data_IF_016261756618
#
_entry.id   IF_016261756618
#
_cell.length_a   1.000
_cell.length_b   1.000
_cell.length_c   1.000
_cell.angle_alpha   90.00
_cell.angle_beta   90.00
_cell.angle_gamma   90.00
#
_symmetry.space_group_name_H-M   'P 1'
#
loop_
_entity.id
_entity.type
_entity.pdbx_description
1 polymer ?
#
# COMPACT_ATOMS: atom_id res chain seq x y z
N UNK A 1 -10.98 15.12 -29.24
CA UNK A 1 -10.17 14.75 -27.86
C UNK A 1 -10.76 14.06 -27.60
N UNK A 2 -12.25 13.59 -26.99
CA UNK A 2 -12.59 12.23 -26.22
C UNK A 2 -12.16 10.86 -27.10
N UNK A 3 -12.32 10.96 -28.95
CA UNK A 3 -12.29 9.62 -29.32
C UNK A 3 -10.58 8.69 -29.15
N UNK A 4 -9.44 10.30 -28.85
CA UNK A 4 -8.29 9.69 -28.86
C UNK A 4 -8.18 9.29 -27.53
N UNK A 5 -8.66 9.87 -26.21
CA UNK A 5 -8.52 9.21 -24.53
C UNK A 5 -9.04 8.34 -24.56
N UNK A 6 -10.24 8.08 -25.68
CA UNK A 6 -11.21 6.30 -25.27
C UNK A 6 -10.23 5.24 -25.95
N UNK A 7 -9.38 5.81 -26.71
CA UNK A 7 -8.28 4.78 -27.97
C UNK A 7 -7.39 4.07 -27.00
N UNK A 8 -6.86 5.21 -26.48
CA UNK A 8 -5.34 4.75 -25.39
C UNK A 8 -6.41 4.60 -23.96
N UNK A 9 -7.25 4.72 -23.41
CA UNK A 9 -7.88 4.25 -22.34
C UNK A 9 -7.91 2.13 -22.94
N UNK A 10 -8.83 2.54 -23.74
CA UNK A 10 -8.90 1.00 -24.32
C UNK A 10 -7.87 0.02 -24.42
N UNK A 11 -6.65 0.62 -24.93
CA UNK A 11 -5.53 0.02 -25.14
C UNK A 11 -4.20 -0.48 -23.88
N UNK A 12 -4.74 0.22 -22.66
CA UNK A 12 -4.08 0.10 -21.88
C UNK A 12 -4.75 -0.37 -20.86
N UNK A 13 -5.96 -0.81 -20.82
CA UNK A 13 -7.37 -1.88 -19.61
C UNK A 13 -6.80 -2.86 -19.05
N UNK A 14 -5.82 -3.25 -20.41
CA UNK A 14 -5.42 -5.20 -19.78
C UNK A 14 -4.51 -4.53 -18.52
N UNK A 15 -3.24 -3.60 -18.78
CA UNK A 15 -2.46 -3.65 -17.95
C UNK A 15 -2.83 -3.10 -16.96
N UNK A 16 -3.50 -2.06 -16.71
CA UNK A 16 -4.36 -1.54 -15.55
C UNK A 16 -4.99 -2.38 -14.84
N UNK A 17 -6.10 -3.33 -15.51
CA UNK A 17 -6.86 -4.18 -14.65
C UNK A 17 -5.93 -5.10 -14.36
N UNK A 18 -4.53 -5.51 -15.03
CA UNK A 18 -3.58 -6.52 -14.54
C UNK A 18 -3.26 -6.12 -13.01
N UNK A 19 -2.76 -4.21 -12.74
CA UNK A 19 -1.86 -3.84 -12.06
C UNK A 19 -3.00 -3.78 -10.56
N UNK A 20 -3.90 -2.91 -11.06
CA UNK A 20 -4.77 -3.40 -9.98
C UNK A 20 -5.49 -4.72 -9.06
N UNK A 21 -5.14 -5.43 -9.75
CA UNK A 21 -5.88 -6.99 -9.46
C UNK A 21 -4.63 -6.68 -8.55
N UNK A 22 -3.20 -7.09 -9.09
CA UNK A 22 -2.11 -6.91 -8.22
C UNK A 22 -2.35 -5.91 -6.92
N UNK A 23 -2.22 -4.83 -7.06
CA UNK A 23 -2.34 -4.33 -5.87
C UNK A 23 -3.56 -4.53 -4.64
N UNK A 24 -4.86 -4.81 -5.10
CA UNK A 24 -5.51 -5.59 -4.55
C UNK A 24 -5.75 -6.18 -3.54
N UNK A 25 -5.51 -7.49 -4.44
CA UNK A 25 -4.54 -8.90 -3.65
C UNK A 25 -3.10 -8.58 -2.93
N UNK A 26 -2.68 -7.96 -3.03
CA UNK A 26 -1.57 -7.83 -2.88
C UNK A 26 -1.40 -7.42 -1.20
N UNK A 27 -2.19 -6.00 -1.58
CA UNK A 27 -2.19 -5.29 0.17
C UNK A 27 -3.36 -6.04 1.20
N UNK A 28 -4.43 -6.61 0.48
CA UNK A 28 -5.21 -7.61 1.23
C UNK A 28 -4.77 -8.66 1.89
N UNK A 29 -3.47 -9.13 1.22
CA UNK A 29 -2.66 -10.57 1.81
C UNK A 29 -2.00 -10.05 2.70
N UNK A 30 -1.24 -9.04 2.65
CA UNK A 30 -0.26 -8.20 3.31
C UNK A 30 -1.08 -7.79 4.74
N UNK A 31 -2.33 -7.17 4.70
CA UNK A 31 -2.74 -6.76 6.38
C UNK A 31 -3.24 -8.18 6.43
N UNK A 32 -3.93 -9.16 6.23
CA UNK A 32 -4.47 -10.53 6.34
C UNK A 32 -3.08 -11.28 7.32
N UNK A 33 -2.04 -11.14 6.34
CA UNK A 33 -0.92 -11.59 7.66
C UNK A 33 -0.65 -10.88 8.72
N UNK A 34 -0.81 -9.75 8.96
CA UNK A 34 -0.65 -8.85 10.09
C UNK A 34 -1.20 -9.53 11.43
N UNK A 35 -2.71 -10.19 10.69
CA UNK A 35 -4.05 -10.58 12.04
C UNK A 35 -3.01 -11.95 12.75
N UNK A 36 -2.18 -12.83 11.76
CA UNK A 36 -1.69 -13.63 12.90
C UNK A 36 -0.12 -13.90 13.48
N UNK A 37 -0.48 -12.35 13.50
CA UNK A 37 1.07 -11.73 14.41
C UNK A 37 0.60 -11.13 15.71
N UNK A 38 0.47 -11.97 17.05
CA UNK A 38 0.58 -11.41 17.70
C UNK A 38 1.03 -10.18 18.68
N UNK A 39 0.53 -9.28 18.57
CA UNK A 39 1.55 -7.80 19.28
C UNK A 39 2.34 -7.99 20.06
N UNK A 40 2.13 -9.10 21.22
CA UNK A 40 3.00 -9.26 22.09
C UNK A 40 4.48 -10.48 21.72
N UNK A 41 4.50 -11.03 21.02
CA UNK A 41 4.87 -12.00 19.79
C UNK A 41 6.06 -11.21 19.31
N UNK A 42 5.28 -10.00 18.53
CA UNK A 42 5.77 -9.06 17.28
C UNK A 42 6.90 -8.07 18.19
N UNK A 43 6.59 -7.50 19.55
CA UNK A 43 7.36 -6.85 20.19
C UNK A 43 8.52 -7.45 20.69
N UNK A 44 8.78 -8.81 20.94
CA UNK A 44 9.82 -10.18 21.49
C UNK A 44 10.86 -9.96 20.27
N UNK A 45 10.43 -10.01 19.01
CA UNK A 45 10.89 -10.08 17.69
C UNK A 45 11.84 -9.14 18.04
N UNK A 46 11.12 -7.77 17.78
CA UNK A 46 11.44 -6.37 17.44
C UNK A 46 12.83 -5.66 18.55
N UNK A 47 12.31 -6.63 19.77
CA UNK A 47 13.20 -6.62 20.92
C UNK A 47 14.77 -6.68 20.81
N UNK A 48 14.66 -8.15 20.54
CA UNK A 48 16.01 -8.50 19.64
C UNK A 48 16.45 -8.12 18.87
N UNK A 49 16.12 -7.52 17.65
CA UNK A 49 16.65 -6.66 16.39
C UNK A 49 16.73 -5.60 17.16
N UNK A 50 16.79 -4.87 17.96
CA UNK A 50 16.90 -3.65 18.47
C UNK A 50 18.41 -2.32 18.43
N UNK A 51 19.65 -3.70 18.63
CA UNK A 51 20.65 -3.06 18.49
C UNK A 51 20.83 -2.40 16.37
N UNK A 52 19.80 -3.24 15.88
CA UNK A 52 19.90 -3.18 14.25
C UNK A 52 18.70 -1.72 14.01
N UNK A 53 18.36 -1.70 14.89
CA UNK A 53 17.07 -0.34 14.67
C UNK A 53 17.61 1.17 13.99
N UNK A 54 19.11 1.25 13.83
CA UNK A 54 19.55 2.07 13.41
C UNK A 54 19.71 2.13 11.51
N UNK A 55 19.62 1.03 11.56
CA UNK A 55 19.60 0.29 9.82
C UNK A 55 18.23 0.40 9.56
N UNK A 56 16.76 0.82 10.09
CA UNK A 56 15.74 0.84 9.84
C UNK A 56 15.85 1.95 9.44
N UNK A 57 15.04 1.91 8.46
CA UNK A 57 14.19 3.30 7.68
C UNK A 57 13.10 3.80 8.33
N UNK A 58 12.76 3.03 9.02
CA UNK A 58 11.26 2.90 10.04
C UNK A 58 11.57 3.01 11.79
N UNK A 59 11.37 3.93 12.52
CA UNK A 59 11.12 3.74 14.01
C UNK A 59 10.86 2.10 14.77
N UNK A 60 11.42 1.63 15.22
CA UNK A 60 10.29 -0.02 15.41
C UNK A 60 9.51 0.58 16.27
N UNK A 61 9.24 1.29 17.19
CA UNK A 61 7.98 2.12 17.77
C UNK A 61 6.89 1.93 17.31
N UNK A 62 7.14 2.91 15.60
CA UNK A 62 6.16 2.67 14.86
C UNK A 62 5.54 1.26 14.48
N UNK A 63 6.91 0.41 13.87
CA UNK A 63 6.38 -0.98 13.58
C UNK A 63 5.63 -2.11 14.76
N UNK A 64 5.50 -1.47 16.19
CA UNK A 64 4.76 -2.15 17.41
C UNK A 64 3.57 -1.55 17.39
N UNK A 65 2.63 -0.79 16.84
CA UNK A 65 1.91 0.07 16.15
C UNK A 65 1.00 -1.01 15.24
N UNK A 66 -0.20 -1.38 15.48
CA UNK A 66 -1.17 -1.81 14.76
C UNK A 66 -1.18 -0.84 12.94
N UNK A 67 -1.89 0.30 13.28
CA UNK A 67 -1.72 1.13 12.42
C UNK A 67 -0.20 1.49 11.68
N UNK A 68 1.22 1.48 12.47
CA UNK A 68 2.48 1.74 11.89
C UNK A 68 2.54 0.48 10.79
N UNK A 69 2.14 -0.70 10.84
CA UNK A 69 2.03 -2.05 10.43
C UNK A 69 1.65 -2.03 9.31
N UNK A 70 0.46 -1.62 9.30
CA UNK A 70 -0.67 -1.44 7.71
C UNK A 70 -0.04 -0.23 6.89
N UNK A 71 0.39 1.02 7.66
CA UNK A 71 1.00 2.30 6.60
C UNK A 71 2.06 1.55 6.03
N UNK A 72 2.93 0.58 6.55
CA UNK A 72 4.11 -0.16 6.04
C UNK A 72 3.93 -0.88 4.55
N UNK A 73 2.08 -1.39 4.11
CA UNK A 73 1.86 -1.77 3.24
C UNK A 73 2.38 -0.75 2.16
N UNK A 74 1.86 0.15 2.41
CA UNK A 74 2.06 0.87 0.77
C UNK A 74 3.47 1.88 0.86
N UNK A 75 4.69 1.26 1.43
CA UNK A 75 6.12 1.36 1.19
C UNK A 75 6.40 -0.14 0.70
N UNK A 76 5.64 -1.43 0.67
CA UNK A 76 6.61 -2.46 0.40
C UNK A 76 6.78 -2.03 -1.23
N UNK A 77 7.84 -2.90 -1.53
CA UNK A 77 8.78 -3.06 -2.60
C UNK A 77 8.01 -3.44 -3.96
N UNK A 78 7.06 -4.23 -3.69
CA UNK A 78 5.84 -4.78 -4.59
C UNK A 78 4.61 -3.76 -5.41
N UNK A 79 3.87 -2.93 -4.23
CA UNK A 79 3.30 -2.16 -4.58
C UNK A 79 4.25 -0.64 -5.34
N UNK A 80 5.29 -0.48 -4.75
CA UNK A 80 6.12 0.80 -5.77
C UNK A 80 5.97 -0.27 -7.04
N UNK A 81 6.78 -1.28 -7.32
CA UNK A 81 6.81 -1.63 -8.61
C UNK A 81 5.93 -1.67 -9.42
N UNK A 82 4.55 -2.37 -9.10
CA UNK A 82 3.61 -2.31 -9.65
C UNK A 82 3.47 -1.01 -10.11
N UNK A 83 3.12 0.20 -9.64
CA UNK A 83 3.19 1.62 -10.05
C UNK A 83 4.25 1.88 -11.16
N UNK A 84 5.39 1.63 -10.78
CA UNK A 84 6.25 2.12 -11.84
C UNK A 84 6.16 0.97 -13.07
N UNK A 85 6.02 -0.18 -12.74
CA UNK A 85 5.65 -1.02 -14.36
C UNK A 85 4.21 -0.28 -15.38
N UNK A 86 3.60 0.03 -14.14
CA UNK A 86 2.60 0.69 -15.08
C UNK A 86 3.20 2.35 -15.56
N UNK A 87 3.79 2.86 -14.34
CA UNK A 87 4.35 4.34 -15.28
C UNK A 87 5.52 4.15 -16.80
N UNK A 88 6.30 3.23 -16.28
CA UNK A 88 6.89 3.04 -17.56
C UNK A 88 6.66 2.07 -18.54
N UNK A 89 6.05 1.49 -18.32
CA UNK A 89 5.00 0.98 -19.69
C UNK A 89 4.10 2.08 -20.43
N UNK A 90 3.31 3.01 -19.89
CA UNK A 90 2.78 4.05 -19.94
C UNK A 90 3.32 5.09 -21.38
N UNK A 91 4.59 5.44 -20.29
CA UNK A 91 5.61 6.32 -20.82
C UNK A 91 6.37 5.81 -22.08
N UNK A 92 6.92 4.27 -22.14
CA UNK A 92 7.39 3.94 -23.04
C UNK A 92 6.43 3.69 -24.30
N UNK A 93 5.53 2.98 -24.13
CA UNK A 93 4.29 3.28 -25.40
C UNK A 93 4.11 4.31 -26.10
N UNK A 94 4.20 5.74 -25.33
CA UNK A 94 3.87 6.89 -25.94
C UNK A 94 4.82 7.07 -26.92
N UNK A 95 6.00 6.62 -27.58
CA UNK A 95 6.73 7.02 -28.08
C UNK A 95 7.12 5.65 -29.11
N UNK A 96 8.13 4.73 -28.32
CA UNK A 96 8.89 3.70 -28.68
C UNK A 96 7.49 2.29 -29.29
N UNK A 97 6.50 2.13 -28.61
CA UNK A 97 5.45 1.65 -29.01
C UNK A 97 4.69 1.30 -30.22
N UNK A 98 4.77 3.18 -30.54
CA UNK A 98 4.16 3.77 -31.73
C UNK A 98 5.04 3.47 -33.03
N UNK A 99 6.62 3.49 -32.57
CA UNK A 99 7.42 3.79 -33.16
C UNK A 99 7.38 2.38 -34.23
N UNK A 100 7.18 1.35 -33.02
CA UNK A 100 7.80 -0.08 -33.57
C UNK A 100 6.68 -0.52 -34.21
N UNK A 101 5.45 -0.17 -33.97
CA UNK A 101 4.10 -0.55 -34.69
C UNK A 101 3.74 0.39 -36.03
N UNK A 102 4.54 1.56 -36.54
CA UNK A 102 4.88 2.10 -37.95
C UNK A 102 3.74 2.93 -37.75
N UNK A 103 3.03 2.97 -36.21
CA UNK A 103 1.55 4.00 -36.03
C UNK A 103 2.06 5.60 -35.91
N UNK A 104 3.31 6.07 -36.14
CA UNK A 104 3.51 7.40 -35.68
C UNK A 104 3.83 8.11 -37.27
N UNK A 105 4.22 7.34 -37.91
CA UNK A 105 4.24 8.37 -39.11
C UNK A 105 2.69 8.47 -39.81
N UNK A 106 1.62 7.73 -39.50
CA UNK A 106 0.02 8.00 -39.59
C UNK A 106 -0.03 8.91 -38.45
N UNK A 107 0.12 8.71 -37.32
CA UNK A 107 0.11 10.00 -36.28
C UNK A 107 0.51 11.50 -37.04
N UNK A 108 1.46 11.35 -37.09
CA UNK A 108 2.61 12.73 -37.63
C UNK A 108 1.82 13.26 -38.96
N UNK A 109 1.24 12.34 -40.41
CA UNK A 109 0.33 12.61 -41.18
C UNK A 109 -0.97 13.18 -40.61
N UNK A 110 -1.44 13.23 -39.61
CA UNK A 110 -2.42 13.89 -39.31
C UNK A 110 -2.46 15.18 -38.66
N UNK A 111 -3.39 15.88 -38.81
CA UNK A 111 -3.61 17.56 -39.13
C UNK A 111 -4.06 17.67 -37.08
N UNK A 112 -3.42 16.34 -36.04
CA UNK A 112 -3.60 16.78 -34.89
C UNK A 112 -1.74 17.38 -34.24
N UNK A 113 -2.22 18.49 -33.26
CA UNK A 113 -1.17 19.26 -32.76
C UNK A 113 -0.41 18.05 -32.14
N UNK A 114 1.61 17.77 -32.01
CA UNK A 114 1.73 16.79 -31.21
C UNK A 114 2.07 17.13 -29.36
N UNK A 115 1.31 18.37 -28.98
CA UNK A 115 0.97 18.72 -27.71
C UNK A 115 -0.39 18.23 -27.49
N UNK A 116 -0.99 17.99 -28.26
CA UNK A 116 -2.48 17.23 -27.70
C UNK A 116 -1.94 15.66 -27.87
N UNK A 117 -1.63 15.05 -28.15
CA UNK A 117 -0.86 13.53 -28.14
C UNK A 117 -0.48 13.82 -26.98
N UNK A 118 0.59 14.32 -26.60
CA UNK A 118 1.34 14.52 -25.50
C UNK A 118 0.22 14.65 -23.72
N UNK A 119 -0.35 15.57 -24.14
CA UNK A 119 -1.60 15.61 -23.07
C UNK A 119 -2.34 15.00 -22.73
N UNK A 120 -2.78 14.19 -24.08
CA UNK A 120 -3.39 12.86 -23.81
C UNK A 120 -3.26 11.94 -23.44
N UNK A 121 -1.69 11.32 -23.31
CA UNK A 121 -0.94 10.31 -22.76
C UNK A 121 -0.84 10.70 -21.40
N UNK A 122 -0.40 12.40 -21.04
CA UNK A 122 -0.18 12.11 -19.72
C UNK A 122 -1.20 12.14 -19.07
N UNK A 123 -2.60 12.51 -19.21
CA UNK A 123 -3.89 12.42 -18.91
C UNK A 123 -4.20 11.23 -18.64
N UNK A 124 -4.53 10.21 -19.25
CA UNK A 124 -4.20 8.95 -19.28
C UNK A 124 -3.62 8.13 -18.15
N UNK A 125 -1.93 8.19 -18.51
CA UNK A 125 -1.19 7.89 -17.00
C UNK A 125 -1.52 8.22 -16.08
N UNK A 126 -1.74 9.81 -15.49
CA UNK A 126 -2.10 9.90 -14.33
C UNK A 126 -3.67 9.50 -13.77
N UNK A 127 -4.19 9.47 -14.80
CA UNK A 127 -5.27 9.16 -14.56
C UNK A 127 -5.52 7.49 -13.92
N UNK A 128 -4.63 7.00 -14.93
CA UNK A 128 -3.98 5.33 -14.35
C UNK A 128 -3.72 5.36 -12.80
N UNK A 129 -2.69 6.50 -12.48
CA UNK A 129 -1.94 6.16 -11.30
C UNK A 129 -2.89 6.92 -10.17
N UNK A 130 -3.67 7.43 -10.32
CA UNK A 130 -4.64 7.94 -9.32
C UNK A 130 -5.71 7.00 -8.98
N UNK A 131 -6.29 6.32 -10.39
CA UNK A 131 -6.85 4.79 -10.15
C UNK A 131 -6.16 3.69 -8.98
N UNK A 132 -5.17 3.37 -9.40
CA UNK A 132 -4.60 2.82 -8.36
C UNK A 132 -4.21 3.02 -7.43
N UNK A 133 -3.46 4.24 -7.02
CA UNK A 133 -3.48 5.07 -5.41
C UNK A 133 -4.88 4.67 -4.85
N UNK A 134 -5.83 5.09 -5.51
CA UNK A 134 -7.33 4.97 -5.04
C UNK A 134 -7.54 3.07 -4.75
N UNK A 135 -7.87 2.69 -5.38
CA UNK A 135 -7.60 0.83 -5.37
C UNK A 135 -6.49 0.44 -3.89
N UNK A 136 -5.51 1.52 -4.24
CA UNK A 136 -4.61 0.60 -2.94
C UNK A 136 -5.45 1.12 -1.49
N UNK A 137 -6.22 2.16 -1.33
CA UNK A 137 -7.08 3.04 -0.21
C UNK A 137 -7.56 1.97 0.19
N UNK A 138 -8.93 1.90 -0.74
CA UNK A 138 -9.91 0.86 -0.83
C UNK A 138 -9.47 -0.75 -0.35
N UNK A 139 -8.32 -1.04 -0.57
CA UNK A 139 -8.44 -2.56 -0.68
C UNK A 139 -8.16 -2.57 0.90
N UNK A 140 -6.88 -1.36 1.46
CA UNK A 140 -6.73 -1.55 2.70
C UNK A 140 -7.63 -1.00 3.70
N UNK A 141 -8.80 -0.01 3.61
CA UNK A 141 -9.90 0.11 4.27
C UNK A 141 -10.83 -1.14 4.21
N UNK A 142 -11.09 -1.86 2.93
CA UNK A 142 -11.82 -3.06 3.13
C UNK A 142 -10.98 -4.28 3.99
N UNK A 143 -9.87 -4.25 3.86
CA UNK A 143 -9.13 -5.70 4.73
C UNK A 143 -8.94 -5.39 6.58
N UNK A 144 -9.07 -3.66 6.84
CA UNK A 144 -9.44 -3.78 8.05
C UNK A 144 -10.65 -4.06 8.80
N UNK A 145 -11.85 -3.18 7.87
CA UNK A 145 -12.63 -4.00 8.08
C UNK A 145 -13.32 -5.27 8.43
N UNK A 146 -12.59 -6.34 7.92
CA UNK A 146 -12.69 -7.35 7.64
C UNK A 146 -12.08 -7.92 8.16
N UNK A 147 -10.91 -7.53 8.94
CA UNK A 147 -10.36 -8.33 9.77
C UNK A 147 -10.35 -8.35 11.41
N UNK A 148 -10.01 -9.22 11.89
CA UNK A 148 -10.03 -9.13 13.36
C UNK A 148 -8.54 -9.53 14.55
N UNK A 149 -8.35 -9.13 14.88
CA UNK A 149 -7.17 -9.28 15.87
C UNK A 149 -6.86 -9.59 17.02
N UNK A 150 -6.25 -10.85 17.22
CA UNK A 150 -6.21 -11.41 18.32
C UNK A 150 -4.92 -10.62 19.43
N UNK A 151 -6.07 -10.12 20.74
CA UNK A 151 -5.32 -9.60 21.50
C UNK A 151 -4.97 -10.55 22.91
N UNK A 152 -3.40 -10.47 23.14
CA UNK A 152 -3.65 -11.20 24.61
C UNK A 152 -3.77 -10.38 25.34
N UNK A 153 -4.59 -10.66 26.32
CA UNK A 153 -5.01 -9.82 28.06
C UNK A 153 -3.67 -10.19 28.99
N UNK A 154 -2.57 -9.78 28.76
CA UNK A 154 -1.94 -10.18 30.43
C UNK A 154 -2.62 -10.31 31.71
N UNK A 155 -2.45 -11.26 32.55
CA UNK A 155 -3.13 -11.60 34.00
C UNK A 155 -3.15 -10.55 34.19
N UNK A 156 -4.00 -10.22 35.64
CA UNK A 156 -3.69 -9.08 36.17
C UNK A 156 -2.50 -9.38 37.40
N UNK A 157 -2.26 -8.39 37.35
CA UNK A 157 -0.56 -8.47 38.15
C UNK A 157 -0.95 -7.43 39.43
N UNK A 158 -0.25 -8.25 40.88
CA UNK A 158 -0.66 -7.90 41.58
C UNK A 158 0.42 -6.75 41.86
N UNK A 159 0.62 -5.23 41.93
CA UNK A 159 1.53 -4.52 42.32
C UNK A 159 1.77 -4.16 43.21
N UNK A 160 2.47 -5.15 44.44
CA UNK A 160 2.65 -4.46 45.97
C UNK A 160 3.46 -2.97 45.59
N UNK A 161 3.33 -2.42 46.47
CA UNK A 161 3.83 -1.17 47.34
C UNK A 161 5.09 -1.31 48.02
N UNK A 162 6.02 -0.89 46.89
CA UNK A 162 7.22 -1.14 47.80
C UNK A 162 8.09 -2.20 47.02
N UNK A 163 7.86 -3.11 46.30
CA UNK A 163 8.51 -3.87 45.58
C UNK A 163 8.67 -4.14 44.09
N UNK A 164 10.24 -3.32 43.54
CA UNK A 164 10.24 -3.42 42.03
C UNK A 164 9.80 -4.34 41.02
N UNK A 165 8.97 -5.74 41.65
CA UNK A 165 8.40 -6.53 40.64
C UNK A 165 6.97 -6.27 40.35
N UNK A 166 6.70 -6.48 40.25
CA UNK A 166 4.80 -7.00 40.00
C UNK A 166 4.52 -8.97 39.93
N UNK A 167 4.21 -9.33 40.85
CA UNK A 167 3.64 -10.37 40.55
C UNK A 167 2.47 -10.82 39.87
N UNK A 168 2.63 -11.40 39.02
CA UNK A 168 1.99 -12.31 37.69
C UNK A 168 1.12 -13.07 38.84
N UNK A 169 -0.80 -12.97 39.18
CA UNK A 169 -1.30 -13.85 39.14
C UNK A 169 -1.57 -14.99 38.54
N UNK A 170 -0.98 -16.19 38.90
CA UNK A 170 -0.02 -17.35 37.51
C UNK A 170 -1.20 -18.02 37.41
N UNK A 171 -2.38 -17.90 37.79
CA UNK A 171 -3.95 -18.66 37.91
C UNK A 171 -4.51 -18.55 36.92
N UNK A 172 -4.50 -17.75 36.36
CA UNK A 172 -5.28 -16.97 34.86
C UNK A 172 -4.71 -17.37 33.49
N UNK A 173 -5.21 -18.11 32.92
CA UNK A 173 -4.59 -18.41 31.28
C UNK A 173 -4.93 -16.64 30.63
N UNK A 174 -3.84 -16.72 29.82
CA UNK A 174 -3.95 -15.16 28.92
C UNK A 174 -5.46 -15.34 28.47
N UNK A 175 -6.19 -14.37 28.73
CA UNK A 175 -7.86 -14.15 27.64
C UNK A 175 -7.48 -13.64 26.75
N UNK A 176 -7.16 -14.65 25.89
CA UNK A 176 -7.53 -13.84 24.17
C UNK A 176 -8.59 -13.21 23.76
N UNK A 177 -8.66 -12.17 23.63
CA UNK A 177 -9.85 -11.40 22.80
C UNK A 177 -9.75 -10.88 21.81
N UNK A 178 -10.50 -11.43 20.57
CA UNK A 178 -11.01 -10.66 19.72
C UNK A 178 -11.57 -9.86 18.96
N UNK A 179 -10.63 -8.79 18.79
CA UNK A 179 -11.06 -7.01 18.40
C UNK A 179 -11.24 -7.41 16.92
N UNK A 180 -12.36 -5.83 16.51
CA UNK A 180 -12.16 -5.45 15.34
C UNK A 180 -10.71 -4.87 14.71
N UNK A 181 -9.89 -4.94 14.10
CA UNK A 181 -8.90 -4.00 13.36
C UNK A 181 -9.11 -2.46 13.44
N UNK A 182 -9.84 -2.59 13.08
CA UNK A 182 -10.97 -1.14 12.61
C UNK A 182 -10.69 0.00 14.11
N UNK A 183 -10.81 -0.75 15.42
CA UNK A 183 -10.36 -0.13 16.54
C UNK A 183 -8.86 0.76 16.92
N UNK A 184 -7.99 -0.29 16.03
CA UNK A 184 -6.84 -0.05 16.41
C UNK A 184 -6.39 1.11 15.42
N UNK A 185 -6.60 1.08 13.97
CA UNK A 185 -6.48 1.52 12.75
C UNK A 185 -7.01 2.70 12.57
N UNK A 186 -6.35 3.80 12.95
CA UNK A 186 -7.25 5.02 12.12
C UNK A 186 -6.81 5.71 11.09
N UNK A 187 -7.93 5.01 10.22
CA UNK A 187 -7.88 5.30 8.15
C UNK A 187 -7.73 6.51 8.08
N UNK A 188 -8.02 7.56 8.86
CA UNK A 188 -7.41 8.76 8.51
C UNK A 188 -6.11 9.41 8.64
N UNK A 189 -5.22 8.84 8.99
CA UNK A 189 -3.37 8.91 8.91
C UNK A 189 -2.75 8.61 7.66
N UNK A 190 -4.06 8.15 7.11
CA UNK A 190 -3.13 7.38 5.78
C UNK A 190 -3.41 7.47 4.52
N UNK A 191 -3.80 9.01 4.26
CA UNK A 191 -4.05 10.04 3.55
C UNK A 191 -2.66 10.64 2.97
N UNK A 192 -1.29 10.57 3.87
CA UNK A 192 0.07 11.13 3.38
C UNK A 192 0.47 9.76 2.57
N UNK A 193 0.38 8.77 2.78
CA UNK A 193 0.44 7.55 1.84
C UNK A 193 0.07 7.32 0.71
N UNK A 194 -1.07 7.73 0.75
CA UNK A 194 -2.13 7.56 -0.80
C UNK A 194 -1.36 9.03 -1.38
N UNK A 195 -0.80 9.98 -1.29
CA UNK A 195 -0.92 11.04 -1.71
C UNK A 195 0.96 10.56 -2.24
N UNK A 196 1.94 10.15 -1.29
CA UNK A 196 2.98 9.60 -1.64
C UNK A 196 3.45 8.65 -2.78
N UNK A 197 2.12 7.72 -2.75
CA UNK A 197 1.96 6.96 -3.85
C UNK A 197 1.33 7.69 -5.57
N UNK A 198 0.89 7.97 -4.71
CA UNK A 198 0.42 8.66 -6.63
C UNK A 198 1.37 9.84 -6.85
N UNK A 199 2.26 10.65 -5.98
CA UNK A 199 3.46 11.48 -6.34
C UNK A 199 4.54 10.49 -6.61
N UNK A 200 4.97 9.30 -6.61
CA UNK A 200 5.70 8.62 -6.90
C UNK A 200 5.47 8.16 -8.45
N UNK A 201 4.06 7.59 -8.58
CA UNK A 201 3.51 7.54 -10.12
C UNK A 201 4.04 8.60 -11.31
N UNK A 202 3.79 9.91 -10.69
CA UNK A 202 3.80 10.64 -11.37
C UNK A 202 5.28 11.69 -11.90
N UNK A 203 6.35 11.22 -10.66
CA UNK A 203 7.58 11.13 -11.69
C UNK A 203 8.43 10.69 -11.81
N UNK A 204 8.12 9.73 -12.02
CA UNK A 204 8.34 8.09 -13.07
C UNK A 204 8.13 8.33 -14.15
#
# INVERSE_FOLDING_TARGET
MIHLVRHYLLKSQILCIACSLAILFFIYIRIWAITFFDAARFRQVIEFFKDFEKFSAVPFAQLMTYTGRVAQAFNEPVVITIIVIWTISRGSDCVAGQLNRGTLEMLLGNPISRRRIYWVQVLVTTTGTCLLAILAWTAMTLSVYTHTVTETIAPPSLDIPGMPFSIPLSFAEPETIERPMSEFVEINQFWPAITILFAMGFFV
#
